data_IF_627802886124
#
_entry.id   IF_627802886124
#
_cell.length_a   1.000
_cell.length_b   1.000
_cell.length_c   1.000
_cell.angle_alpha   90.00
_cell.angle_beta   90.00
_cell.angle_gamma   90.00
#
_symmetry.space_group_name_H-M   'P 1'
#
loop_
_entity.id
_entity.type
_entity.pdbx_description
1 polymer ?
#
# COMPACT_ATOMS: atom_id res chain seq x y z
N UNK A 1 38.96 -71.16 -19.62
CA UNK A 1 37.39 -70.93 -18.66
C UNK A 1 37.51 -69.70 -17.96
N UNK A 2 36.86 -68.88 -17.81
CA UNK A 2 37.17 -67.18 -17.28
C UNK A 2 36.32 -67.78 -16.37
N UNK A 3 36.54 -67.13 -14.86
CA UNK A 3 35.92 -67.49 -13.92
C UNK A 3 34.76 -66.69 -13.54
N UNK A 4 33.67 -67.43 -13.52
CA UNK A 4 32.23 -66.97 -13.68
C UNK A 4 32.24 -66.25 -12.15
N UNK A 5 32.85 -66.02 -11.24
CA UNK A 5 32.70 -64.88 -9.72
C UNK A 5 33.50 -63.76 -10.20
N UNK A 6 34.62 -63.62 -11.29
CA UNK A 6 34.96 -62.24 -11.56
C UNK A 6 34.18 -61.39 -12.29
N UNK A 7 33.27 -62.52 -13.38
CA UNK A 7 32.53 -61.72 -14.07
C UNK A 7 30.84 -61.33 -13.10
N UNK A 8 30.86 -61.89 -12.64
CA UNK A 8 29.48 -61.48 -11.47
C UNK A 8 29.90 -60.56 -10.49
N UNK A 9 31.29 -60.15 -9.96
CA UNK A 9 31.54 -59.02 -8.78
C UNK A 9 31.78 -57.47 -10.11
N UNK A 10 32.09 -57.79 -11.29
CA UNK A 10 32.03 -56.85 -12.38
C UNK A 10 30.41 -55.94 -13.01
N UNK A 11 29.76 -57.51 -12.57
CA UNK A 11 28.24 -56.98 -13.48
C UNK A 11 27.83 -56.31 -12.01
N UNK A 12 28.08 -56.65 -10.53
CA UNK A 12 27.64 -55.85 -9.52
C UNK A 12 28.59 -54.68 -9.50
N UNK A 13 29.26 -54.34 -9.76
CA UNK A 13 29.62 -52.71 -9.78
C UNK A 13 29.33 -51.72 -10.46
N UNK A 14 28.79 -52.78 -11.46
CA UNK A 14 27.77 -51.58 -12.73
C UNK A 14 26.48 -51.27 -12.57
N UNK A 15 25.77 -51.27 -11.17
CA UNK A 15 24.18 -51.11 -10.94
C UNK A 15 24.28 -50.60 -9.95
N UNK A 16 24.48 -49.28 -9.69
CA UNK A 16 24.37 -47.99 -9.20
C UNK A 16 24.64 -46.79 -9.44
N UNK A 17 24.21 -46.33 -10.70
CA UNK A 17 24.74 -44.54 -11.15
C UNK A 17 22.61 -44.54 -11.01
N UNK A 18 22.26 -44.06 -9.47
CA UNK A 18 21.33 -43.04 -9.33
C UNK A 18 21.50 -42.19 -10.38
N UNK A 19 21.15 -42.23 -11.48
CA UNK A 19 20.68 -40.85 -12.15
C UNK A 19 19.24 -39.67 -11.02
N UNK A 20 19.86 -39.19 -10.17
CA UNK A 20 18.55 -38.55 -9.70
C UNK A 20 18.65 -37.69 -10.84
N UNK A 21 17.45 -37.78 -10.91
CA UNK A 21 16.17 -36.74 -12.07
C UNK A 21 16.60 -35.56 -11.29
N UNK A 22 17.76 -34.74 -11.84
CA UNK A 22 17.58 -32.90 -11.36
C UNK A 22 16.07 -32.93 -12.07
N UNK A 23 15.09 -31.88 -11.21
CA UNK A 23 13.64 -31.42 -11.43
C UNK A 23 14.40 -30.17 -13.01
N UNK A 24 14.44 -30.71 -14.14
CA UNK A 24 15.15 -29.74 -15.27
C UNK A 24 14.13 -28.90 -15.48
N UNK A 25 14.09 -27.79 -15.34
CA UNK A 25 13.45 -26.07 -15.10
C UNK A 25 13.63 -26.13 -16.98
N UNK A 26 12.77 -25.67 -17.45
CA UNK A 26 13.05 -24.99 -18.99
C UNK A 26 13.57 -23.86 -19.18
N UNK A 27 14.45 -23.64 -19.95
CA UNK A 27 15.57 -21.88 -20.61
C UNK A 27 15.32 -21.60 -21.56
N UNK A 28 14.91 -20.28 -21.45
CA UNK A 28 14.77 -19.30 -22.93
C UNK A 28 16.36 -18.93 -22.87
N UNK A 29 17.47 -19.24 -23.98
CA UNK A 29 18.53 -18.46 -23.94
C UNK A 29 19.89 -18.83 -23.76
N UNK A 30 19.58 -20.50 -23.40
CA UNK A 30 20.97 -21.09 -23.73
C UNK A 30 21.23 -21.72 -22.91
N UNK A 31 21.42 -21.58 -21.77
CA UNK A 31 21.82 -21.68 -20.59
C UNK A 31 21.43 -22.82 -19.54
N UNK A 32 22.25 -23.22 -18.53
CA UNK A 32 21.35 -23.95 -17.50
C UNK A 32 20.38 -23.79 -17.04
N UNK A 33 18.94 -23.92 -16.46
CA UNK A 33 18.13 -23.01 -15.99
C UNK A 33 18.59 -22.99 -14.47
N UNK A 34 18.76 -22.20 -13.39
CA UNK A 34 18.35 -21.80 -12.00
C UNK A 34 17.86 -23.13 -11.34
N UNK A 35 18.03 -24.23 -10.33
CA UNK A 35 17.47 -25.39 -10.02
C UNK A 35 16.18 -25.24 -9.44
N UNK A 36 16.36 -23.70 -8.60
CA UNK A 36 14.66 -23.58 -8.19
C UNK A 36 13.75 -22.86 -9.16
N UNK A 37 13.53 -22.94 -10.59
CA UNK A 37 12.54 -22.12 -11.62
C UNK A 37 12.47 -23.48 -12.31
N UNK A 38 11.30 -23.36 -12.76
CA UNK A 38 10.86 -24.29 -13.65
C UNK A 38 10.96 -24.07 -14.86
N UNK A 39 10.85 -22.21 -15.25
CA UNK A 39 11.26 -21.55 -16.37
C UNK A 39 12.00 -20.45 -16.19
N UNK A 40 12.94 -20.66 -16.70
CA UNK A 40 14.23 -19.51 -16.56
C UNK A 40 14.65 -18.87 -18.04
N UNK A 41 14.32 -17.55 -18.12
CA UNK A 41 14.55 -17.08 -19.31
C UNK A 41 15.35 -15.68 -19.36
N UNK A 42 16.77 -15.76 -20.03
CA UNK A 42 17.60 -14.79 -20.21
C UNK A 42 18.20 -14.78 -21.36
N UNK A 43 18.27 -13.16 -21.25
CA UNK A 43 18.52 -11.96 -22.98
C UNK A 43 19.26 -11.04 -22.29
N UNK A 44 19.47 -10.05 -22.70
CA UNK A 44 20.23 -8.93 -22.81
C UNK A 44 19.50 -7.82 -22.96
N UNK A 45 19.30 -8.01 -24.00
CA UNK A 45 18.46 -7.29 -24.86
C UNK A 45 16.73 -7.44 -25.39
N UNK A 46 15.91 -8.70 -24.95
CA UNK A 46 14.94 -9.02 -25.29
C UNK A 46 14.06 -9.01 -23.97
N UNK A 47 12.84 -8.66 -23.64
CA UNK A 47 12.09 -8.72 -22.57
C UNK A 47 10.55 -10.06 -23.06
N UNK A 48 10.06 -10.49 -21.71
CA UNK A 48 9.21 -11.04 -22.13
C UNK A 48 7.45 -10.60 -22.11
N UNK A 49 6.76 -10.61 -23.29
CA UNK A 49 5.43 -10.35 -23.94
C UNK A 49 4.48 -11.44 -22.93
N UNK A 50 4.21 -10.93 -21.32
CA UNK A 50 2.95 -10.97 -21.11
C UNK A 50 1.51 -11.05 -21.47
N UNK A 51 0.75 -12.19 -21.65
CA UNK A 51 -0.78 -11.84 -21.65
C UNK A 51 -1.11 -10.45 -21.42
N UNK A 52 -2.11 -9.79 -22.23
CA UNK A 52 -2.60 -8.51 -22.38
C UNK A 52 -3.53 -9.02 -22.43
N UNK A 53 -4.47 -8.53 -21.78
CA UNK A 53 -6.00 -9.03 -21.28
C UNK A 53 -6.86 -7.45 -20.87
N UNK A 54 -8.40 -7.18 -21.49
CA UNK A 54 -8.88 -5.95 -20.76
C UNK A 54 -9.64 -6.42 -19.53
N UNK A 55 -9.06 -5.85 -18.55
CA UNK A 55 -9.38 -6.67 -17.23
C UNK A 55 -10.81 -6.09 -16.47
N UNK A 56 -11.63 -6.55 -15.87
CA UNK A 56 -12.36 -5.72 -14.82
C UNK A 56 -12.06 -6.51 -13.16
N UNK A 57 -12.45 -6.02 -12.21
CA UNK A 57 -12.14 -6.36 -10.83
C UNK A 57 -12.58 -7.97 -10.32
N UNK A 58 -13.05 -8.80 -11.33
CA UNK A 58 -13.33 -9.91 -11.13
C UNK A 58 -13.79 -10.54 -12.38
N UNK A 59 -12.56 -10.36 -13.61
CA UNK A 59 -12.47 -10.79 -14.85
C UNK A 59 -12.21 -12.72 -14.26
N UNK A 60 -13.09 -13.74 -15.10
CA UNK A 60 -12.02 -14.97 -14.89
C UNK A 60 -11.55 -15.01 -16.71
N UNK A 61 -10.32 -15.44 -16.11
CA UNK A 61 -9.42 -16.30 -17.48
C UNK A 61 -10.39 -17.37 -17.83
N UNK A 62 -9.54 -17.87 -18.95
CA UNK A 62 -10.28 -19.18 -19.73
C UNK A 62 -10.13 -20.34 -18.57
N UNK A 63 -10.83 -21.36 -18.45
CA UNK A 63 -10.43 -22.09 -17.06
C UNK A 63 -11.00 -22.47 -15.59
N UNK A 64 -11.60 -20.82 -15.84
CA UNK A 64 -13.29 -20.67 -14.68
C UNK A 64 -12.66 -20.64 -13.28
N UNK A 65 -11.49 -20.57 -12.69
CA UNK A 65 -11.08 -20.36 -11.45
C UNK A 65 -9.32 -19.82 -11.65
N UNK A 66 -9.40 -18.41 -11.50
CA UNK A 66 -7.96 -17.75 -11.81
C UNK A 66 -6.66 -18.40 -10.41
N UNK A 67 -5.35 -19.11 -10.98
CA UNK A 67 -4.62 -19.41 -9.91
C UNK A 67 -4.28 -18.09 -9.17
N UNK A 68 -3.81 -17.86 -7.85
CA UNK A 68 -3.23 -16.88 -7.40
C UNK A 68 -1.50 -16.89 -8.10
N UNK A 69 -1.33 -15.88 -8.17
CA UNK A 69 -0.29 -15.62 -8.57
C UNK A 69 -0.09 -15.35 -10.24
N UNK A 70 -1.02 -15.49 -10.89
CA UNK A 70 -1.06 -15.51 -12.54
C UNK A 70 -0.72 -14.37 -12.60
N UNK A 71 -0.17 -13.48 -13.35
CA UNK A 71 0.21 -11.88 -13.71
C UNK A 71 0.19 -11.93 -15.26
N UNK A 72 -0.54 -10.67 -15.58
CA UNK A 72 -1.23 -10.51 -17.06
C UNK A 72 -0.89 -9.00 -16.80
N UNK A 73 -0.85 -8.55 -18.48
CA UNK A 73 -0.93 -6.95 -18.36
C UNK A 73 -2.69 -6.48 -18.67
N UNK A 74 -2.85 -5.71 -18.02
CA UNK A 74 -4.27 -4.89 -17.91
C UNK A 74 -4.19 -3.82 -18.80
N UNK A 75 -4.94 -4.11 -20.29
CA UNK A 75 -4.71 -2.77 -21.56
C UNK A 75 -6.32 -2.39 -21.98
N UNK A 76 -6.95 -2.82 -20.66
CA UNK A 76 -8.33 -2.13 -20.41
C UNK A 76 -8.51 -1.13 -20.37
N UNK A 77 -9.61 -0.33 -20.32
CA UNK A 77 -9.51 1.33 -19.55
C UNK A 77 -11.02 1.47 -17.92
N UNK A 78 -11.57 -0.13 -17.67
CA UNK A 78 -12.26 -0.14 -16.60
C UNK A 78 -11.09 -0.16 -15.04
N UNK A 79 -9.94 -1.20 -15.25
CA UNK A 79 -8.87 -1.06 -14.64
C UNK A 79 -8.20 -0.05 -14.65
N UNK A 80 -7.05 0.48 -14.28
CA UNK A 80 -5.80 1.24 -14.63
C UNK A 80 -5.25 0.36 -15.52
N UNK A 81 -4.53 0.89 -16.52
CA UNK A 81 -3.92 0.02 -16.90
C UNK A 81 -2.41 -0.36 -17.02
N UNK A 82 -1.73 -1.57 -16.71
CA UNK A 82 -0.36 -1.61 -16.07
C UNK A 82 -0.30 -3.20 -15.77
N UNK A 83 0.31 -3.72 -14.81
CA UNK A 83 0.37 -5.06 -14.69
C UNK A 83 -0.29 -5.47 -13.64
N UNK A 84 -0.86 -6.52 -13.52
CA UNK A 84 -1.94 -7.32 -12.56
C UNK A 84 -1.63 -8.78 -12.21
N UNK A 85 -2.30 -8.98 -11.19
CA UNK A 85 -1.56 -10.32 -10.23
C UNK A 85 -2.93 -10.82 -10.05
N UNK A 86 -3.65 -12.13 -9.81
CA UNK A 86 -4.67 -12.60 -9.03
C UNK A 86 -4.10 -12.98 -7.69
N UNK A 87 -4.67 -12.16 -6.85
CA UNK A 87 -4.10 -12.45 -5.55
C UNK A 87 -5.39 -13.06 -4.73
N UNK A 88 -6.05 -14.21 -5.37
CA UNK A 88 -7.00 -14.93 -4.74
C UNK A 88 -8.64 -14.61 -4.74
N UNK A 89 -8.67 -13.50 -4.67
CA UNK A 89 -10.14 -12.77 -4.61
C UNK A 89 -10.25 -11.91 -5.59
N UNK A 90 -9.53 -11.15 -6.37
CA UNK A 90 -9.28 -10.07 -7.31
C UNK A 90 -8.14 -10.06 -8.00
N UNK A 91 -8.03 -8.94 -9.07
CA UNK A 91 -7.10 -8.23 -9.60
C UNK A 91 -6.62 -7.52 -8.82
N UNK A 92 -4.93 -7.51 -8.51
CA UNK A 92 -4.18 -6.26 -7.72
C UNK A 92 -3.36 -6.16 -8.60
N UNK A 93 -3.20 -4.97 -8.78
CA UNK A 93 -1.83 -4.05 -9.34
C UNK A 93 -0.60 -4.14 -8.97
N UNK A 94 0.23 -4.77 -9.98
CA UNK A 94 1.51 -4.52 -9.75
C UNK A 94 2.18 -3.27 -9.38
N UNK A 95 1.98 -2.78 -8.42
CA UNK A 95 2.72 -1.07 -8.29
C UNK A 95 4.07 -1.06 -8.05
N UNK A 96 4.84 0.30 -8.53
CA UNK A 96 6.01 0.66 -7.93
C UNK A 96 6.51 1.27 -7.35
N UNK A 97 7.44 1.91 -6.95
CA UNK A 97 7.94 2.98 -5.66
C UNK A 97 7.62 4.29 -6.43
N UNK A 98 7.59 5.13 -7.95
CA UNK A 98 7.37 5.90 -8.43
C UNK A 98 5.93 6.07 -8.60
N UNK A 99 4.97 5.30 -8.49
CA UNK A 99 3.64 5.37 -8.10
C UNK A 99 2.87 5.88 -7.28
N UNK A 100 3.47 5.30 -5.72
CA UNK A 100 3.39 5.46 -4.59
C UNK A 100 3.80 6.78 -4.08
N UNK A 101 5.08 7.39 -4.63
CA UNK A 101 5.61 8.83 -4.69
C UNK A 101 4.91 9.99 -5.59
N UNK A 102 4.21 9.21 -6.59
CA UNK A 102 3.48 10.61 -7.08
C UNK A 102 1.80 10.38 -6.19
N UNK A 103 1.42 9.23 -5.78
CA UNK A 103 0.06 9.05 -4.76
C UNK A 103 0.63 9.83 -3.30
N UNK A 104 1.46 9.47 -3.11
CA UNK A 104 1.86 10.53 -1.35
C UNK A 104 2.13 11.98 -2.03
N UNK A 105 2.69 12.49 -3.19
CA UNK A 105 2.91 13.93 -3.09
C UNK A 105 1.60 14.28 -3.37
N UNK A 106 0.38 14.06 -4.15
CA UNK A 106 -0.84 14.67 -4.32
C UNK A 106 -1.21 14.65 -2.89
N UNK A 107 -0.83 13.09 -1.75
CA UNK A 107 -1.93 13.80 -0.46
C UNK A 107 -0.83 14.85 0.03
N UNK A 108 0.40 15.11 0.45
CA UNK A 108 1.18 16.03 0.24
C UNK A 108 0.35 17.60 -0.03
N UNK A 109 0.01 17.81 -1.14
CA UNK A 109 -0.29 18.93 -1.80
C UNK A 109 -1.92 19.42 -1.29
N UNK A 110 -2.61 18.23 -1.40
CA UNK A 110 -3.96 18.12 -0.74
C UNK A 110 -4.00 18.35 0.91
N UNK A 111 -3.30 17.84 1.70
CA UNK A 111 -3.01 18.59 3.33
C UNK A 111 -2.22 20.19 3.01
N UNK A 112 -1.56 20.29 2.47
CA UNK A 112 -1.63 21.42 2.28
C UNK A 112 -2.20 22.78 1.88
N UNK A 113 -3.38 22.22 1.02
CA UNK A 113 -4.07 23.03 0.46
C UNK A 113 -5.58 23.11 1.50
N UNK A 114 -5.48 22.17 2.42
CA UNK A 114 -6.80 21.97 2.64
C UNK A 114 -5.92 23.01 4.25
N UNK A 115 -5.37 23.21 4.60
CA UNK A 115 -4.28 23.64 5.55
C UNK A 115 -4.52 25.38 5.16
N UNK A 116 -4.24 25.66 4.16
CA UNK A 116 -4.19 27.14 3.53
C UNK A 116 -5.60 27.34 3.46
N UNK A 117 -6.18 26.52 3.15
CA UNK A 117 -7.94 26.73 3.41
C UNK A 117 -8.19 27.04 4.64
N UNK A 118 -7.89 26.15 5.58
CA UNK A 118 -8.40 26.50 6.77
C UNK A 118 -7.37 27.76 7.29
N UNK A 119 -6.74 28.09 6.75
CA UNK A 119 -6.23 29.53 7.63
C UNK A 119 -6.99 30.83 6.75
N UNK A 120 -6.94 30.44 5.69
CA UNK A 120 -7.07 31.83 4.58
C UNK A 120 -8.47 31.45 4.11
N UNK A 121 -9.53 31.19 5.06
CA UNK A 121 -11.29 31.20 4.13
C UNK A 121 -11.72 30.19 3.22
N UNK A 122 -10.73 29.42 2.26
CA UNK A 122 -10.74 28.53 0.98
C UNK A 122 -11.34 29.42 -0.11
N UNK A 123 -10.62 31.09 0.17
CA UNK A 123 -11.36 31.99 -0.96
C UNK A 123 -10.01 31.97 -1.46
N UNK A 124 -9.71 32.67 -2.91
CA UNK A 124 -8.83 33.34 -4.02
C UNK A 124 -8.34 34.58 -3.43
N UNK A 125 -9.10 35.20 -2.15
CA UNK A 125 -8.81 36.04 -1.83
C UNK A 125 -7.96 36.13 -0.40
N UNK A 126 -6.92 36.56 -0.33
CA UNK A 126 -6.02 36.29 0.44
C UNK A 126 -6.09 37.34 1.52
N UNK A 127 -7.32 37.89 1.81
CA UNK A 127 -7.21 38.79 3.16
C UNK A 127 -8.50 38.60 4.24
N UNK A 128 -8.81 37.35 4.77
CA UNK A 128 -9.85 37.45 5.37
C UNK A 128 -9.30 36.35 5.92
N UNK A 129 -8.85 36.62 7.56
CA UNK A 129 -8.87 35.58 8.24
C UNK A 129 -10.24 34.95 8.57
N UNK A 130 -10.65 33.91 8.71
CA UNK A 130 -12.06 33.34 9.55
C UNK A 130 -11.52 32.64 10.13
N UNK A 131 -10.85 33.48 11.14
CA UNK A 131 -10.95 32.27 12.28
C UNK A 131 -11.56 32.81 13.36
N UNK A 132 -13.29 32.26 12.83
CA UNK A 132 -14.09 33.10 13.43
C UNK A 132 -15.22 31.23 14.03
N UNK A 133 -14.46 30.98 15.07
CA UNK A 133 -15.73 29.90 15.76
C UNK A 133 -15.18 28.30 14.92
N UNK A 134 -13.91 28.06 15.66
CA UNK A 134 -12.93 27.18 15.93
C UNK A 134 -13.56 26.12 17.24
N UNK A 135 -13.90 25.37 17.26
CA UNK A 135 -13.97 24.50 18.84
C UNK A 135 -13.45 22.93 18.69
N UNK A 136 -13.11 22.88 19.61
CA UNK A 136 -12.64 21.02 20.03
C UNK A 136 -13.27 20.80 21.34
N UNK A 137 -14.19 19.44 20.88
CA UNK A 137 -14.73 18.73 22.04
C UNK A 137 -13.81 17.35 22.30
N UNK A 138 -13.33 17.99 23.74
CA UNK A 138 -11.94 17.15 23.98
C UNK A 138 -12.76 15.49 24.41
N UNK A 139 -13.96 15.20 24.91
CA UNK A 139 -14.86 14.43 25.23
C UNK A 139 -14.98 12.95 23.98
N UNK A 140 -15.08 13.65 22.80
CA UNK A 140 -15.15 13.25 21.36
C UNK A 140 -13.96 13.15 20.74
N UNK A 141 -13.06 14.24 21.23
CA UNK A 141 -12.09 14.19 19.94
C UNK A 141 -12.34 14.83 18.59
N UNK A 142 -12.90 15.35 18.97
CA UNK A 142 -13.44 16.23 17.25
C UNK A 142 -13.58 17.82 17.15
N UNK A 143 -12.24 17.94 16.08
CA UNK A 143 -11.99 19.25 15.77
C UNK A 143 -13.29 19.89 14.68
N UNK A 144 -14.28 20.94 15.37
CA UNK A 144 -15.32 21.33 14.30
C UNK A 144 -14.65 22.79 14.22
N UNK A 145 -14.94 22.98 13.00
CA UNK A 145 -14.55 24.43 12.64
C UNK A 145 -15.93 24.83 11.53
N UNK A 146 -15.75 26.15 11.23
CA UNK A 146 -16.84 26.86 10.36
C UNK A 146 -16.38 27.25 8.73
N UNK A 147 -17.13 26.72 7.80
CA UNK A 147 -16.33 27.57 6.27
C UNK A 147 -17.65 28.27 5.84
N UNK A 148 -17.23 29.22 5.50
CA UNK A 148 -17.92 30.43 4.58
C UNK A 148 -18.75 29.81 3.52
N UNK A 149 -19.94 29.81 2.89
CA UNK A 149 -20.62 29.07 2.23
C UNK A 149 -20.68 30.27 1.18
N UNK A 150 -21.56 29.80 -0.36
CA UNK A 150 -21.38 30.88 -1.15
C UNK A 150 -22.96 32.03 -1.11
N UNK A 151 -23.87 31.04 -0.52
CA UNK A 151 -25.32 32.00 -0.08
C UNK A 151 -24.99 32.86 1.20
N UNK A 152 -23.59 33.03 1.66
CA UNK A 152 -23.62 34.04 2.61
C UNK A 152 -24.34 33.69 4.18
N UNK A 153 -23.37 32.52 4.41
CA UNK A 153 -23.57 32.03 5.47
C UNK A 153 -21.85 30.92 6.14
N UNK A 154 -22.48 29.95 6.72
CA UNK A 154 -21.17 28.85 7.14
C UNK A 154 -21.77 27.38 7.33
N UNK A 155 -21.02 27.03 6.77
CA UNK A 155 -21.39 25.11 6.93
C UNK A 155 -20.05 25.00 7.94
N UNK A 156 -20.43 24.10 8.73
CA UNK A 156 -19.74 23.07 10.04
C UNK A 156 -19.35 21.90 9.19
N UNK A 157 -18.01 21.94 9.65
CA UNK A 157 -16.98 20.85 8.75
C UNK A 157 -16.19 19.91 10.51
N UNK A 158 -16.09 18.92 10.44
CA UNK A 158 -15.77 17.93 11.61
C UNK A 158 -14.96 17.20 11.50
N UNK A 159 -13.95 17.17 11.75
CA UNK A 159 -12.30 16.35 11.84
C UNK A 159 -12.43 15.69 13.04
N UNK A 160 -12.91 14.00 13.32
CA UNK A 160 -12.24 13.49 14.11
C UNK A 160 -10.93 12.80 14.39
N UNK A 161 -10.14 12.98 15.11
CA UNK A 161 -9.00 12.53 15.47
C UNK A 161 -8.66 11.66 15.39
N UNK A 162 -9.43 10.78 16.19
CA UNK A 162 -9.11 9.12 16.26
C UNK A 162 -9.66 8.52 14.96
N UNK A 163 -10.18 8.79 13.60
CA UNK A 163 -10.12 8.43 12.55
C UNK A 163 -9.23 9.02 11.60
N UNK A 164 -8.83 10.38 12.22
CA UNK A 164 -7.50 10.96 11.27
C UNK A 164 -5.94 10.33 11.35
N UNK A 165 -5.74 9.11 12.55
CA UNK A 165 -4.47 8.83 13.34
C UNK A 165 -5.03 7.74 13.34
N UNK A 166 -5.93 6.63 12.54
CA UNK A 166 -6.44 5.70 12.72
C UNK A 166 -5.32 4.57 12.10
N UNK A 167 -4.47 3.82 12.63
CA UNK A 167 -3.75 2.60 11.89
C UNK A 167 -1.91 3.34 11.86
N UNK A 168 -1.82 4.54 12.17
CA UNK A 168 -0.73 5.58 12.37
C UNK A 168 0.01 5.34 13.71
N UNK A 169 -1.29 5.79 14.61
CA UNK A 169 -0.54 5.65 16.13
C UNK A 169 -2.10 4.93 16.56
N UNK A 170 -1.28 3.99 17.78
CA UNK A 170 -2.66 3.10 18.45
C UNK A 170 -3.43 3.40 20.04
N UNK A 171 -2.31 4.68 20.76
CA UNK A 171 -2.47 4.69 21.70
C UNK A 171 -2.21 6.86 21.94
N UNK A 172 -3.45 7.51 21.29
CA UNK A 172 -3.15 8.94 21.91
C UNK A 172 -4.27 9.21 22.39
N UNK A 173 -4.29 10.41 23.11
CA UNK A 173 -5.09 11.16 23.71
C UNK A 173 -4.92 13.04 23.70
N UNK A 174 -5.77 13.75 24.41
CA UNK A 174 -5.59 15.08 24.31
C UNK A 174 -5.80 15.01 26.22
N UNK A 175 -5.15 16.16 26.57
CA UNK A 175 -4.92 16.91 27.70
C UNK A 175 -5.50 18.35 27.77
N UNK A 176 -6.53 18.92 28.63
CA UNK A 176 -6.91 20.44 28.49
C UNK A 176 -5.39 20.91 29.77
N UNK A 177 -5.01 21.71 29.07
CA UNK A 177 -4.28 22.58 29.85
C UNK A 177 -5.25 24.15 30.75
N UNK A 178 -4.85 24.23 32.23
CA UNK A 178 -5.98 25.51 32.49
C UNK A 178 -4.96 26.34 33.06
N UNK A 179 -5.46 27.31 32.89
CA UNK A 179 -4.62 28.88 33.91
C UNK A 179 -5.12 29.21 34.71
N UNK A 180 -4.93 29.64 35.65
CA UNK A 180 -5.67 30.64 36.39
C UNK A 180 -5.55 31.72 36.05
N UNK A 181 -7.44 32.57 35.76
CA UNK A 181 -7.75 33.80 35.66
C UNK A 181 -6.91 35.28 37.02
N UNK A 182 -7.62 36.44 36.43
CA UNK A 182 -6.76 37.30 37.45
C UNK A 182 -7.55 37.59 38.56
N UNK A 183 -8.52 36.44 38.79
CA UNK A 183 -9.84 36.24 39.67
C UNK A 183 -9.57 35.12 40.78
N UNK A 184 -8.75 34.28 40.42
CA UNK A 184 -8.51 32.97 40.99
C UNK A 184 -9.20 32.04 39.98
N UNK A 185 -10.03 32.15 39.10
CA UNK A 185 -10.39 30.79 38.74
C UNK A 185 -9.90 30.11 37.56
N UNK A 186 -9.96 28.96 37.41
CA UNK A 186 -9.31 27.99 37.00
C UNK A 186 -10.72 28.21 35.47
N UNK A 187 -9.45 28.24 34.50
CA UNK A 187 -10.32 28.54 33.04
C UNK A 187 -9.18 27.56 31.76
N UNK A 188 -10.21 26.77 31.12
CA UNK A 188 -9.29 26.33 30.09
C UNK A 188 -8.20 26.82 28.88
N UNK A 189 -7.24 26.71 29.04
CA UNK A 189 -6.31 27.82 27.98
C UNK A 189 -6.22 26.92 26.76
N UNK A 190 -6.34 25.59 26.45
CA UNK A 190 -6.00 24.80 25.56
C UNK A 190 -6.11 23.73 25.49
N UNK A 191 -5.63 22.95 24.34
CA UNK A 191 -5.55 20.93 24.74
C UNK A 191 -4.32 20.80 23.81
N UNK A 192 -3.89 20.21 24.86
CA UNK A 192 -2.20 19.40 24.03
C UNK A 192 -2.78 17.85 23.53
N UNK A 193 -1.78 17.57 22.88
CA UNK A 193 -1.92 16.38 21.93
C UNK A 193 -0.50 15.44 22.83
N UNK A 194 -0.40 14.66 22.74
CA UNK A 194 -0.20 13.45 23.24
C UNK A 194 0.11 11.91 22.08
N UNK A 195 1.07 11.82 21.52
CA UNK A 195 1.32 10.68 20.78
C UNK A 195 1.97 9.52 21.59
N UNK A 196 1.55 8.23 20.87
CA UNK A 196 1.93 6.77 21.40
C UNK A 196 3.76 7.03 21.66
N UNK A 197 4.68 7.76 20.76
CA UNK A 197 5.61 7.57 21.16
C UNK A 197 6.32 8.48 22.63
N UNK A 198 5.29 9.78 22.69
CA UNK A 198 5.56 10.73 24.16
C UNK A 198 5.47 9.84 25.33
N UNK A 199 4.38 9.15 25.11
CA UNK A 199 3.65 8.20 25.97
C UNK A 199 4.36 7.08 26.85
N UNK A 200 5.15 6.62 25.95
CA UNK A 200 6.32 5.76 25.90
C UNK A 200 7.47 5.69 26.88
N UNK A 201 7.75 7.03 26.25
CA UNK A 201 9.71 7.61 27.08
C UNK A 201 9.30 7.65 28.75
#
# INVERSE_FOLDING_TARGET
MMNKTLLTVFLMGLGVVSTQAQELGFSIGGHVPNPASVLDIQATNKGVLIPRIDLKTTTVLQGGVNPEGVIVYNNGTVLTPGFYYWNGEKWEMLTGDNYIADELAKVEERLETQITNIINGGGEDQGTDISYLVSFNPETNVFTYLKPNEDGGYDKTEINFTQAVQGIETNTFMREVTLTNSEGKEVVSGYVYFSEDVIKA
#
